data_IF_529484737565
#
_entry.id   IF_529484737565
#
_cell.length_a   1.000
_cell.length_b   1.000
_cell.length_c   1.000
_cell.angle_alpha   90.00
_cell.angle_beta   90.00
_cell.angle_gamma   90.00
#
_symmetry.space_group_name_H-M   'P 1'
#
loop_
_entity.id
_entity.type
_entity.pdbx_description
1 polymer ?
#
# COMPACT_ATOMS: atom_id res chain seq x y z
N UNK A 1 -13.55 27.46 -5.45
CA UNK A 1 -13.37 25.82 -5.07
C UNK A 1 -11.88 25.41 -6.17
N UNK A 2 -10.72 25.08 -5.01
CA UNK A 2 -9.15 25.00 -5.73
C UNK A 2 -9.90 23.51 -5.82
N UNK A 3 -9.71 23.09 -7.53
CA UNK A 3 -9.45 21.40 -7.71
C UNK A 3 -9.09 20.46 -6.69
N UNK A 4 -10.01 19.28 -6.55
CA UNK A 4 -9.58 18.18 -5.72
C UNK A 4 -8.42 17.60 -7.00
N UNK A 5 -6.94 17.29 -6.48
CA UNK A 5 -6.04 16.78 -7.20
C UNK A 5 -6.54 14.83 -7.13
N UNK A 6 -6.94 14.73 -7.74
CA UNK A 6 -7.67 13.19 -7.86
C UNK A 6 -6.41 12.33 -7.71
N UNK A 7 -5.94 12.42 -6.15
CA UNK A 7 -4.84 11.44 -5.85
C UNK A 7 -5.33 9.69 -6.48
N UNK A 8 -4.56 9.43 -7.44
CA UNK A 8 -5.14 7.79 -8.32
C UNK A 8 -4.96 7.04 -7.05
N UNK A 9 -5.60 6.14 -7.70
CA UNK A 9 -5.36 4.96 -6.47
C UNK A 9 -4.64 4.45 -6.55
N UNK A 10 -4.34 3.18 -5.34
CA UNK A 10 -3.19 2.25 -5.62
C UNK A 10 -3.81 0.84 -6.62
N UNK A 11 -2.97 0.89 -8.01
CA UNK A 11 -3.33 0.05 -8.61
C UNK A 11 -3.65 -1.33 -8.02
N UNK A 12 -4.38 -2.28 -8.96
CA UNK A 12 -5.33 -3.39 -8.52
C UNK A 12 -4.50 -4.73 -9.38
N UNK A 13 -4.08 -4.01 -10.54
CA UNK A 13 -4.30 -4.76 -11.86
C UNK A 13 -3.42 -6.02 -11.73
N UNK A 14 -2.82 -6.31 -10.55
CA UNK A 14 -1.22 -7.26 -10.30
C UNK A 14 -2.30 -8.23 -9.34
N UNK A 15 -3.34 -7.59 -8.97
CA UNK A 15 -4.28 -8.22 -7.53
C UNK A 15 -4.75 -9.93 -8.15
N UNK A 16 -4.27 -10.86 -7.53
CA UNK A 16 -4.39 -12.06 -7.64
C UNK A 16 -5.32 -12.76 -6.31
N UNK A 17 -5.50 -12.47 -5.71
CA UNK A 17 -6.22 -12.77 -4.46
C UNK A 17 -6.08 -11.46 -3.19
N UNK A 18 -7.27 -11.91 -2.51
CA UNK A 18 -7.69 -11.34 -1.19
C UNK A 18 -7.88 -11.86 -0.31
N UNK A 19 -7.17 -11.76 1.13
CA UNK A 19 -7.61 -12.50 2.41
C UNK A 19 -7.53 -11.87 3.34
N UNK A 20 -8.24 -12.38 4.51
CA UNK A 20 -7.94 -11.89 5.95
C UNK A 20 -7.72 -13.24 6.83
N UNK A 21 -6.29 -13.02 7.63
CA UNK A 21 -5.86 -13.52 8.44
C UNK A 21 -6.81 -13.42 10.16
N UNK A 22 -7.04 -12.78 10.02
CA UNK A 22 -8.02 -12.51 11.06
C UNK A 22 -9.13 -13.16 11.42
N UNK A 23 -9.77 -13.17 10.15
CA UNK A 23 -11.45 -13.77 10.28
C UNK A 23 -11.10 -15.15 9.55
N UNK A 24 -10.05 -15.66 9.22
CA UNK A 24 -9.41 -16.90 8.67
C UNK A 24 -10.02 -16.97 7.18
N UNK A 25 -10.85 -16.25 5.95
CA UNK A 25 -11.45 -15.79 5.64
C UNK A 25 -10.17 -15.80 4.00
N UNK A 26 -10.51 -16.74 3.05
CA UNK A 26 -9.90 -16.63 1.90
C UNK A 26 -10.90 -16.03 0.39
N UNK A 27 -10.35 -15.66 -0.80
CA UNK A 27 -11.08 -15.29 -1.81
C UNK A 27 -12.03 -14.27 -1.36
N UNK A 28 -11.63 -13.23 -0.18
CA UNK A 28 -12.67 -11.97 -0.48
C UNK A 28 -13.08 -11.16 -1.70
N UNK A 29 -14.17 -11.00 -1.80
CA UNK A 29 -14.34 -9.94 -3.29
C UNK A 29 -14.39 -8.69 -2.53
N UNK A 30 -12.89 -7.98 -4.03
CA UNK A 30 -13.02 -6.78 -3.60
C UNK A 30 -14.14 -5.67 -3.50
N UNK A 31 -15.18 -5.49 -3.86
CA UNK A 31 -16.65 -5.00 -3.80
C UNK A 31 -17.04 -5.33 -2.71
N UNK A 32 -17.12 -6.51 -1.94
CA UNK A 32 -18.05 -7.03 -1.69
C UNK A 32 -17.66 -7.16 0.02
N UNK A 33 -16.51 -7.29 0.37
CA UNK A 33 -15.69 -7.77 1.61
C UNK A 33 -14.52 -6.84 2.05
N UNK A 34 -14.28 -6.03 1.65
CA UNK A 34 -13.12 -5.10 1.33
C UNK A 34 -13.81 -3.56 1.47
N UNK A 35 -13.14 -2.73 2.30
CA UNK A 35 -13.39 -1.53 2.68
C UNK A 35 -12.05 -1.02 1.36
N UNK A 36 -12.38 -0.59 0.29
CA UNK A 36 -10.82 -0.45 -1.02
C UNK A 36 -10.68 1.27 0.16
N UNK A 37 -11.42 1.82 0.71
CA UNK A 37 -10.30 3.20 1.31
C UNK A 37 -9.93 3.29 2.24
N UNK A 38 -9.72 1.80 3.22
CA UNK A 38 -8.65 1.62 3.99
C UNK A 38 -8.01 0.46 3.84
N UNK A 39 -8.48 0.10 2.96
CA UNK A 39 -7.65 -1.62 2.86
C UNK A 39 -7.86 -2.55 3.85
N UNK A 40 -8.70 -2.70 4.50
CA UNK A 40 -9.41 -3.21 5.58
C UNK A 40 -10.18 -4.72 5.27
N UNK A 41 -10.82 -5.47 5.80
CA UNK A 41 -11.83 -6.34 5.73
C UNK A 41 -12.96 -5.82 6.55
N UNK A 42 -14.05 -5.71 5.66
CA UNK A 42 -15.27 -5.04 5.93
C UNK A 42 -16.00 -5.79 7.32
N UNK A 43 -15.77 -7.27 7.67
CA UNK A 43 -16.11 -7.57 8.49
C UNK A 43 -15.51 -7.60 10.09
N UNK A 44 -14.40 -6.99 10.20
CA UNK A 44 -13.35 -7.10 10.90
C UNK A 44 -12.71 -5.92 11.29
N UNK A 45 -12.55 -4.96 10.13
CA UNK A 45 -11.88 -3.88 10.44
C UNK A 45 -10.20 -3.99 10.33
N UNK A 46 -10.06 -5.04 9.71
CA UNK A 46 -8.39 -5.73 9.93
C UNK A 46 -7.71 -5.43 8.53
N UNK A 47 -6.38 -5.08 8.73
CA UNK A 47 -6.12 -5.03 7.38
C UNK A 47 -6.31 -6.19 6.61
N UNK A 48 -6.17 -6.48 5.06
CA UNK A 48 -6.36 -7.20 3.89
C UNK A 48 -4.42 -8.17 3.48
N UNK A 49 -4.46 -8.90 3.37
CA UNK A 49 -3.64 -9.04 2.95
C UNK A 49 -3.69 -9.57 0.88
N UNK A 50 -2.54 -9.07 0.22
CA UNK A 50 -3.27 -8.82 -1.19
C UNK A 50 -1.92 -9.84 -1.99
N UNK A 51 -2.38 -10.63 -2.62
CA UNK A 51 -1.10 -11.27 -3.62
C UNK A 51 -1.11 -10.62 -4.43
N UNK A 52 -0.12 -10.39 -4.99
CA UNK A 52 0.34 -9.76 -6.81
C UNK A 52 1.09 -11.10 -7.38
N UNK A 53 1.32 -10.81 -8.42
CA UNK A 53 1.69 -11.52 -9.70
C UNK A 53 1.53 -10.84 -10.84
N UNK A 54 3.52 -10.99 -11.21
CA UNK A 54 3.76 -10.37 -12.21
C UNK A 54 3.15 -10.83 -13.46
N UNK A 55 2.65 -11.75 -13.69
CA UNK A 55 2.36 -13.26 -14.98
C UNK A 55 3.94 -13.15 -15.20
N UNK A 56 4.38 -13.36 -15.10
CA UNK A 56 5.90 -14.05 -15.04
C UNK A 56 6.21 -15.01 -14.24
N UNK A 57 4.98 -15.38 -13.21
CA UNK A 57 5.20 -16.08 -11.87
C UNK A 57 5.85 -15.48 -10.94
N UNK A 58 6.79 -14.38 -10.87
CA UNK A 58 6.76 -13.76 -9.20
C UNK A 58 5.58 -13.46 -8.98
N UNK A 59 5.16 -13.94 -7.93
CA UNK A 59 4.08 -13.90 -6.48
C UNK A 59 4.67 -13.25 -5.72
N UNK A 60 4.24 -12.44 -5.15
CA UNK A 60 4.37 -11.90 -3.34
C UNK A 60 3.43 -11.36 -2.65
N UNK A 61 3.07 -11.39 -1.33
CA UNK A 61 2.03 -11.35 -0.35
C UNK A 61 2.34 -9.89 0.22
N UNK A 62 1.17 -9.01 0.18
CA UNK A 62 1.18 -7.94 0.48
C UNK A 62 0.40 -7.43 1.32
N UNK A 63 0.32 -6.55 2.33
CA UNK A 63 -0.92 -5.61 3.07
C UNK A 63 -0.54 -4.16 2.41
N UNK A 64 -1.76 -3.45 2.29
CA UNK A 64 -2.34 -2.13 1.70
C UNK A 64 -1.69 -1.28 2.63
N UNK A 65 -0.81 -0.32 3.10
CA UNK A 65 -0.98 1.00 4.28
C UNK A 65 -0.59 2.35 3.51
N UNK A 66 -0.98 3.18 4.41
CA UNK A 66 -1.25 4.51 4.12
C UNK A 66 0.82 5.20 4.34
N UNK A 67 1.18 5.99 3.21
CA UNK A 67 2.45 6.24 3.92
C UNK A 67 3.00 6.83 5.21
N UNK A 68 2.10 7.27 6.00
CA UNK A 68 2.40 7.38 6.96
C UNK A 68 2.14 6.41 7.94
N UNK A 69 1.58 5.42 7.94
CA UNK A 69 2.04 3.80 8.80
C UNK A 69 3.25 3.52 8.05
N UNK A 70 4.05 3.51 7.04
CA UNK A 70 5.57 3.02 6.58
C UNK A 70 6.62 3.21 7.82
N UNK A 71 7.10 2.52 7.94
CA UNK A 71 8.87 3.03 8.61
C UNK A 71 9.94 2.31 8.42
N UNK A 72 11.49 2.85 8.67
CA UNK A 72 12.54 2.94 8.10
C UNK A 72 12.48 1.43 8.42
N UNK A 73 13.22 0.63 7.31
CA UNK A 73 14.12 -0.66 7.23
C UNK A 73 11.72 -1.91 6.90
N UNK A 74 11.28 -0.94 6.77
CA UNK A 74 9.93 -1.81 5.61
C UNK A 74 10.64 -2.09 4.16
N UNK A 75 9.88 -3.32 3.92
CA UNK A 75 10.04 -3.56 1.97
C UNK A 75 8.53 -2.83 1.77
N UNK A 76 8.75 -2.38 0.19
CA UNK A 76 7.10 -1.60 -0.39
C UNK A 76 7.56 -2.58 -1.76
N UNK A 77 6.84 -2.62 -2.45
CA UNK A 77 6.50 -2.96 -3.98
C UNK A 77 6.11 -1.50 -4.96
N UNK A 78 6.61 -1.31 -5.49
CA UNK A 78 6.30 0.33 -6.33
C UNK A 78 5.36 -0.49 -7.09
N UNK A 79 4.07 -0.25 -7.06
CA UNK A 79 2.81 -0.30 -7.72
C UNK A 79 2.74 -0.43 -9.34
N UNK A 80 3.72 0.28 -10.17
CA UNK A 80 3.73 0.12 -12.26
C UNK A 80 5.01 -0.69 -12.35
N UNK A 81 6.05 -1.06 -11.15
CA UNK A 81 7.45 -2.25 -11.66
C UNK A 81 6.96 -3.64 -10.98
N UNK A 82 6.66 -3.45 -9.77
CA UNK A 82 6.36 -4.53 -9.34
C UNK A 82 8.18 -4.68 -8.35
N UNK A 83 8.71 -3.74 -8.45
CA UNK A 83 10.30 -3.59 -7.60
C UNK A 83 9.55 -3.41 -6.57
N UNK A 84 10.89 -4.23 -5.75
CA UNK A 84 11.21 -4.38 -3.93
C UNK A 84 12.01 -3.26 -4.16
N UNK A 85 11.34 -2.83 -2.80
CA UNK A 85 12.18 -1.53 -2.27
C UNK A 85 12.49 -1.57 -0.94
N UNK A 86 13.78 -0.69 -0.46
CA UNK A 86 13.96 -1.11 1.08
C UNK A 86 13.49 0.64 1.38
N UNK A 87 12.85 1.05 2.86
CA UNK A 87 12.51 1.82 3.38
C UNK A 87 13.45 2.48 3.85
N UNK A 88 14.24 3.60 3.71
CA UNK A 88 15.31 4.32 4.24
C UNK A 88 14.87 5.32 5.05
N UNK A 89 14.02 6.23 5.09
CA UNK A 89 13.43 6.94 5.79
C UNK A 89 12.19 7.70 5.44
N UNK A 90 10.98 7.94 6.52
CA UNK A 90 9.92 7.84 6.66
C UNK A 90 9.35 8.51 8.00
N UNK A 91 9.02 9.50 7.47
CA UNK A 91 8.73 10.93 8.41
C UNK A 91 7.67 11.90 7.96
N UNK A 92 7.07 12.67 8.85
CA UNK A 92 6.68 13.92 8.55
C UNK A 92 7.69 14.68 7.99
N UNK A 93 7.03 15.68 6.55
CA UNK A 93 8.16 16.87 5.88
C UNK A 93 8.13 17.87 6.59
N UNK A 94 8.97 18.95 6.97
CA UNK A 94 9.16 19.60 7.13
C UNK A 94 8.69 20.87 7.02
N UNK A 95 7.90 20.88 5.48
CA UNK A 95 6.71 22.06 5.18
C UNK A 95 6.18 22.55 5.58
N UNK A 96 5.68 21.76 6.41
CA UNK A 96 4.19 21.94 6.97
C UNK A 96 3.02 21.42 5.79
N UNK A 97 1.59 21.04 5.98
CA UNK A 97 0.59 20.85 5.25
C UNK A 97 0.20 19.29 4.79
N UNK A 98 0.38 18.60 6.01
CA UNK A 98 0.45 16.91 5.78
C UNK A 98 1.05 16.09 4.83
N UNK A 99 2.23 16.63 4.29
CA UNK A 99 2.94 15.67 3.39
C UNK A 99 4.01 15.25 4.17
N UNK A 100 4.27 13.82 3.80
CA UNK A 100 5.29 12.86 4.08
C UNK A 100 6.36 12.29 3.26
N UNK A 101 7.62 12.78 4.01
CA UNK A 101 8.51 13.10 3.29
C UNK A 101 9.06 10.80 3.55
N UNK A 102 8.95 10.02 1.96
CA UNK A 102 9.44 8.94 2.16
C UNK A 102 10.38 8.88 1.04
N UNK A 103 11.98 8.00 1.45
CA UNK A 103 13.12 7.63 0.71
C UNK A 103 13.11 6.50 0.40
N UNK A 104 13.18 5.76 -0.61
CA UNK A 104 13.39 4.00 -0.98
C UNK A 104 14.31 4.12 -1.52
N UNK A 105 15.22 3.10 -1.14
CA UNK A 105 16.06 2.68 -1.99
C UNK A 105 16.45 2.46 -3.06
N UNK A 106 17.05 2.81 -3.78
CA UNK A 106 17.45 3.09 -5.47
C UNK A 106 16.63 4.09 -5.94
N UNK A 107 15.93 5.13 -5.21
CA UNK A 107 14.58 6.22 -5.69
C UNK A 107 15.15 7.33 -5.01
N UNK A 108 15.22 8.65 -5.73
CA UNK A 108 15.11 9.81 -5.09
C UNK A 108 13.68 9.51 -4.13
N UNK A 109 14.38 10.35 -3.01
CA UNK A 109 13.39 10.49 -1.58
C UNK A 109 12.42 11.93 -2.17
N UNK A 110 11.20 11.93 -2.18
CA UNK A 110 10.03 13.15 -2.13
C UNK A 110 8.87 13.15 -1.29
N UNK A 111 8.39 14.03 -0.78
CA UNK A 111 7.13 13.69 -0.21
C UNK A 111 6.34 13.46 -1.35
N UNK A 112 5.01 12.84 -0.17
CA UNK A 112 3.89 11.92 -0.72
C UNK A 112 2.91 12.61 -0.22
N UNK A 113 1.54 11.58 -0.08
CA UNK A 113 0.41 12.17 0.46
C UNK A 113 0.63 11.30 1.39
N UNK A 114 0.50 11.58 2.81
CA UNK A 114 0.66 10.78 4.28
C UNK A 114 -0.46 9.80 3.89
N UNK A 115 -1.73 9.80 3.05
CA UNK A 115 -2.90 8.77 2.80
C UNK A 115 -2.74 8.12 1.65
N UNK A 116 -1.47 7.90 1.16
CA UNK A 116 -1.06 7.71 -0.25
C UNK A 116 -1.04 6.24 0.04
N UNK A 117 -1.41 5.36 -0.23
CA UNK A 117 -1.30 3.43 0.03
C UNK A 117 0.14 3.22 -1.05
N UNK A 118 0.73 2.10 -0.12
CA UNK A 118 2.12 1.16 -1.00
C UNK A 118 1.70 -0.14 -0.59
N UNK A 119 1.89 -0.94 -1.61
CA UNK A 119 2.29 -2.63 -1.02
C UNK A 119 3.44 -2.40 0.01
N UNK A 120 3.21 -2.86 1.37
CA UNK A 120 4.11 -3.46 2.25
C UNK A 120 4.26 -4.71 2.37
N UNK A 121 5.73 -5.04 2.65
CA UNK A 121 5.81 -6.44 2.81
C UNK A 121 5.29 -6.85 4.60
N UNK A 122 3.81 -7.85 4.92
CA UNK A 122 3.69 -7.55 6.28
C UNK A 122 5.25 -8.16 7.22
N UNK A 123 4.90 -7.43 8.32
CA UNK A 123 5.79 -8.25 9.38
C UNK A 123 5.23 -9.31 9.82
#
# INVERSE_FOLDING_TARGET
MPPHHHRLPITTAYDQRYWCHHCDRTDLDRDNDLDVRTWTCSSCGHPVLVDLDDFKGNATTVERVPARVIIRDDYVILEHTLQLCLVLKSEEADAGGGRWYLALQGQRGAPVDANRFYNRIPR
#
